data_IF_398200049970
#
_entry.id   IF_398200049970
#
_cell.length_a   1.000
_cell.length_b   1.000
_cell.length_c   1.000
_cell.angle_alpha   90.00
_cell.angle_beta   90.00
_cell.angle_gamma   90.00
#
_symmetry.space_group_name_H-M   'P 1'
#
loop_
_entity.id
_entity.type
_entity.pdbx_description
1 polymer ?
#
# COMPACT_ATOMS: atom_id res chain seq x y z
N UNK A 1 17.82 -16.28 -2.19
CA UNK A 1 16.72 -15.91 -2.98
C UNK A 1 15.83 -15.07 -2.72
N UNK A 2 15.73 -14.13 -2.31
CA UNK A 2 14.73 -13.51 -1.18
C UNK A 2 13.11 -13.58 -2.03
N UNK A 3 12.60 -14.23 -1.13
CA UNK A 3 11.26 -14.43 -1.20
C UNK A 3 10.58 -12.60 -0.80
N UNK A 4 10.71 -12.23 -2.15
CA UNK A 4 10.20 -10.28 -2.48
C UNK A 4 8.98 -10.39 -1.94
N UNK A 5 9.36 -9.51 -0.84
CA UNK A 5 8.05 -8.41 -0.18
C UNK A 5 7.29 -7.70 -1.26
N UNK A 6 6.26 -8.17 -2.28
CA UNK A 6 5.71 -7.38 -3.01
C UNK A 6 4.38 -6.97 -2.59
N UNK A 7 3.78 -5.78 -3.70
CA UNK A 7 2.74 -4.77 -2.92
C UNK A 7 1.31 -5.74 -2.65
N UNK A 8 1.07 -6.78 -3.45
CA UNK A 8 0.03 -7.79 -3.06
C UNK A 8 0.08 -8.13 -2.07
N UNK A 9 0.84 -7.93 -0.95
CA UNK A 9 1.51 -8.83 0.59
C UNK A 9 0.81 -8.19 1.58
N UNK A 10 1.00 -6.65 0.56
CA UNK A 10 -0.47 -5.73 2.03
C UNK A 10 -1.25 -6.59 2.58
N UNK A 11 -2.00 -7.16 1.31
CA UNK A 11 -3.42 -7.89 2.02
C UNK A 11 -3.19 -8.63 3.49
N UNK A 12 -2.18 -8.83 3.99
CA UNK A 12 -1.82 -9.58 5.49
C UNK A 12 -1.60 -8.88 6.22
N UNK A 13 -1.21 -7.61 5.86
CA UNK A 13 -0.81 -6.45 6.96
C UNK A 13 -2.33 -6.49 7.72
N UNK A 14 -2.05 -5.80 9.12
CA UNK A 14 -3.31 -5.82 10.12
C UNK A 14 -3.86 -4.38 9.39
N UNK A 15 -4.73 -4.05 9.90
CA UNK A 15 -5.90 -2.65 9.56
C UNK A 15 -4.48 -1.69 10.72
N UNK A 16 -4.64 -2.08 11.56
CA UNK A 16 -3.22 -1.17 12.27
C UNK A 16 -2.02 -0.68 11.52
N UNK A 17 -1.70 -1.48 11.02
CA UNK A 17 -0.76 -1.78 10.05
C UNK A 17 -1.04 -0.75 8.86
N UNK A 18 -1.80 -1.11 8.03
CA UNK A 18 -2.55 -0.39 7.02
C UNK A 18 -2.78 1.30 7.32
N UNK A 19 -3.46 1.22 8.52
CA UNK A 19 -3.60 2.61 8.73
C UNK A 19 -2.27 3.59 9.11
N UNK A 20 -1.11 3.23 9.47
CA UNK A 20 0.23 3.72 9.82
C UNK A 20 0.74 4.00 8.84
N UNK A 21 0.80 3.12 7.46
CA UNK A 21 1.35 3.45 5.96
C UNK A 21 0.52 4.28 5.22
N UNK A 22 -1.00 4.30 5.73
CA UNK A 22 -1.74 5.40 4.61
C UNK A 22 -1.58 7.13 5.42
N UNK A 23 -0.79 6.76 6.36
CA UNK A 23 -0.50 7.90 7.02
C UNK A 23 0.94 8.94 6.78
N UNK A 24 1.84 7.68 6.08
CA UNK A 24 3.33 8.32 5.61
C UNK A 24 2.98 8.23 4.00
N UNK A 25 2.09 8.18 3.11
CA UNK A 25 2.19 7.21 1.96
C UNK A 25 1.91 8.98 1.51
N UNK A 26 2.15 9.27 0.36
CA UNK A 26 1.46 10.74 -0.29
C UNK A 26 0.37 10.04 -1.20
N UNK A 27 -0.98 11.16 -1.24
CA UNK A 27 -1.96 11.05 -1.76
C UNK A 27 -1.55 10.34 -3.53
N UNK A 28 -0.49 11.45 -4.17
CA UNK A 28 -0.26 11.08 -5.48
C UNK A 28 0.32 9.60 -5.84
N UNK A 29 0.72 9.16 -4.83
CA UNK A 29 1.72 8.47 -4.66
C UNK A 29 0.41 6.60 -4.77
N UNK A 30 -0.24 7.35 -3.87
CA UNK A 30 -1.51 6.33 -3.22
C UNK A 30 -2.20 6.11 -4.72
N UNK A 31 -2.58 6.79 -5.13
CA UNK A 31 -3.77 7.20 -6.53
C UNK A 31 -2.70 5.99 -7.49
N UNK A 32 -1.70 6.41 -7.58
CA UNK A 32 -0.96 5.85 -9.15
C UNK A 32 -0.89 4.60 -9.00
N UNK A 33 -0.42 3.80 -7.67
CA UNK A 33 -0.62 2.62 -6.75
C UNK A 33 -2.00 1.43 -6.81
N UNK A 34 -2.79 2.01 -6.36
CA UNK A 34 -4.25 1.37 -6.77
C UNK A 34 -4.90 1.81 -7.95
N UNK A 35 -4.42 2.12 -9.31
CA UNK A 35 -4.39 1.75 -10.29
C UNK A 35 -4.03 0.72 -11.00
N UNK A 36 -3.24 0.11 -10.51
CA UNK A 36 -2.71 -1.55 -11.15
C UNK A 36 -3.22 -2.35 -9.61
N UNK A 37 -4.26 -2.04 -8.45
CA UNK A 37 -4.31 -2.92 -7.73
C UNK A 37 -5.29 -3.79 -8.19
N UNK A 38 -5.64 -5.11 -7.41
CA UNK A 38 -6.48 -5.77 -7.12
C UNK A 38 -7.93 -4.88 -6.66
N UNK A 39 -9.19 -5.90 -6.95
CA UNK A 39 -10.17 -4.91 -6.11
C UNK A 39 -9.82 -5.30 -4.58
N UNK A 40 -9.47 -6.49 -3.60
CA UNK A 40 -9.59 -7.13 -2.43
C UNK A 40 -8.24 -6.15 -2.04
N UNK A 41 -7.30 -5.12 -2.42
CA UNK A 41 -6.40 -5.38 -1.89
C UNK A 41 -6.92 -3.66 -1.83
N UNK A 42 -7.61 -3.21 -2.92
CA UNK A 42 -8.22 -1.55 -2.90
C UNK A 42 -9.28 -1.83 -1.95
N UNK A 43 -9.93 -2.41 -1.57
CA UNK A 43 -11.06 -2.48 -0.64
C UNK A 43 -10.69 -2.31 0.44
N UNK A 44 -9.48 -3.05 0.79
CA UNK A 44 -8.45 -3.31 2.56
C UNK A 44 -7.82 -2.08 2.72
N UNK A 45 -7.51 -1.30 1.50
CA UNK A 45 -6.71 0.27 2.07
C UNK A 45 -8.23 1.19 2.13
N UNK A 46 -9.35 1.06 1.41
CA UNK A 46 -10.58 1.98 1.34
C UNK A 46 -11.27 1.96 2.43
N UNK A 47 -10.98 0.54 3.33
CA UNK A 47 -11.85 0.56 4.76
C UNK A 47 -10.92 0.63 5.71
N UNK A 48 -9.88 0.98 5.46
CA UNK A 48 -8.91 1.25 6.44
C UNK A 48 -8.73 3.16 6.13
N UNK A 49 -9.20 3.52 5.36
CA UNK A 49 -9.34 5.40 5.60
C UNK A 49 -10.96 5.61 6.22
N UNK A 50 -10.72 7.06 6.60
CA UNK A 50 -12.36 7.66 6.92
C UNK A 50 -12.86 7.88 5.89
N UNK A 51 -14.21 7.58 6.20
CA UNK A 51 -15.27 7.49 4.94
C UNK A 51 -14.93 8.63 3.88
N UNK A 52 -14.93 10.26 4.38
CA UNK A 52 -14.62 11.20 3.66
C UNK A 52 -13.35 11.01 2.87
N UNK A 53 -11.87 10.59 3.27
CA UNK A 53 -10.92 10.38 2.41
C UNK A 53 -10.91 9.55 1.28
N UNK A 54 -11.44 8.08 1.57
CA UNK A 54 -12.37 7.37 0.96
C UNK A 54 -12.91 7.72 -0.01
N UNK A 55 -14.03 8.40 0.02
CA UNK A 55 -15.07 8.81 -1.09
C UNK A 55 -14.15 10.05 -1.97
N UNK A 56 -13.51 11.32 -1.65
CA UNK A 56 -12.27 11.68 -2.54
C UNK A 56 -11.13 11.16 -2.87
N UNK A 57 -10.68 10.31 -2.26
CA UNK A 57 -9.65 9.33 -3.46
C UNK A 57 -10.47 8.53 -4.44
N UNK A 58 -11.54 8.37 -4.20
CA UNK A 58 -12.43 7.41 -5.16
C UNK A 58 -12.59 8.37 -6.28
N UNK A 59 -12.91 9.73 -5.91
CA UNK A 59 -13.37 10.77 -6.76
C UNK A 59 -12.14 11.14 -7.95
N UNK A 60 -11.38 11.18 -7.28
CA UNK A 60 -9.85 11.27 -7.47
C UNK A 60 -9.14 10.09 -8.77
N UNK A 61 -9.49 9.27 -7.77
CA UNK A 61 -9.31 7.87 -9.15
C UNK A 61 -10.10 7.90 -10.60
N UNK A 62 -11.70 8.05 -10.30
CA UNK A 62 -12.30 8.24 -10.95
C UNK A 62 -12.16 9.29 -12.48
N UNK A 63 -11.28 10.57 -11.57
CA UNK A 63 -10.74 11.82 -12.26
C UNK A 63 -9.40 11.45 -12.94
N UNK A 64 -9.13 10.40 -12.71
CA UNK A 64 -7.63 10.13 -12.83
C UNK A 64 -7.23 9.33 -14.08
N UNK A 65 -6.80 10.05 -15.59
CA UNK A 65 -6.91 10.05 -16.79
C UNK A 65 -6.06 8.03 -16.73
N UNK A 66 -5.49 7.46 -17.86
CA UNK A 66 -4.87 6.49 -17.97
C UNK A 66 -3.07 6.79 -17.30
N UNK A 67 -2.90 5.75 -16.27
CA UNK A 67 -1.40 5.78 -15.91
C UNK A 67 -0.40 4.88 -16.74
N UNK A 68 0.76 5.47 -16.47
CA UNK A 68 1.28 4.24 -17.44
C UNK A 68 1.71 3.15 -16.53
N UNK A 69 2.31 1.90 -16.68
CA UNK A 69 2.67 0.73 -16.03
C UNK A 69 3.84 1.46 -15.28
N UNK A 70 4.31 1.55 -15.87
CA UNK A 70 6.30 2.09 -15.08
C UNK A 70 5.89 3.20 -13.66
N UNK A 71 5.12 3.91 -14.32
CA UNK A 71 4.72 4.66 -13.17
C UNK A 71 3.88 4.42 -11.76
N UNK A 72 2.76 2.92 -12.32
CA UNK A 72 1.89 2.36 -11.05
C UNK A 72 3.63 1.66 -10.50
N UNK A 73 4.07 1.02 -10.81
CA UNK A 73 5.54 -0.13 -10.22
C UNK A 73 5.94 0.86 -9.64
N UNK A 74 6.60 1.98 -10.09
CA UNK A 74 7.28 2.85 -9.32
C UNK A 74 6.78 3.22 -8.11
N UNK A 75 5.11 3.46 -7.98
CA UNK A 75 4.20 3.86 -6.84
C UNK A 75 4.20 3.32 -6.14
N UNK A 76 4.39 1.60 -6.02
CA UNK A 76 3.85 0.34 -5.61
C UNK A 76 5.31 0.17 -4.86
N UNK A 77 6.73 0.24 -5.45
CA UNK A 77 8.10 0.64 -5.33
C UNK A 77 7.90 1.01 -3.63
N UNK A 78 7.82 2.71 -3.76
CA UNK A 78 7.29 3.53 -3.07
C UNK A 78 7.21 3.49 -1.57
N UNK A 79 5.47 2.86 -2.16
CA UNK A 79 4.82 2.33 -0.48
C UNK A 79 5.12 1.16 0.19
N UNK A 80 5.94 0.42 -0.97
CA UNK A 80 6.80 -1.17 -0.23
C UNK A 80 8.00 -0.59 0.54
N UNK A 81 8.75 0.61 0.16
CA UNK A 81 9.97 0.88 0.79
C UNK A 81 9.61 1.78 1.81
N UNK A 82 8.24 2.14 2.19
CA UNK A 82 7.64 3.01 3.60
C UNK A 82 7.62 2.00 4.29
N UNK A 83 6.47 0.90 3.78
CA UNK A 83 6.04 -0.14 4.83
C UNK A 83 7.05 -0.63 5.24
N UNK A 84 8.39 -1.22 4.42
CA UNK A 84 9.82 -1.70 5.45
C UNK A 84 10.15 -0.68 6.43
N UNK A 85 10.39 0.33 5.93
CA UNK A 85 11.10 1.77 7.01
C UNK A 85 10.26 1.34 8.30
N UNK A 86 8.59 1.17 8.19
CA UNK A 86 8.07 1.07 9.51
C UNK A 86 7.87 0.33 10.04
N UNK A 87 7.99 -0.81 9.10
CA UNK A 87 8.29 -2.57 9.87
C UNK A 87 10.14 -2.40 10.56
N UNK A 88 10.86 -1.85 9.79
CA UNK A 88 12.10 -1.72 10.68
C UNK A 88 11.72 -0.87 11.79
N UNK A 89 10.91 -0.25 11.59
CA UNK A 89 11.07 0.97 13.08
C UNK A 89 9.74 0.03 14.46
N UNK A 90 9.25 -0.96 13.92
CA UNK A 90 8.46 -2.13 14.89
C UNK A 90 7.15 -1.57 14.81
N UNK A 91 6.75 -0.39 13.90
CA UNK A 91 5.24 0.36 13.69
C UNK A 91 4.24 -0.37 13.10
N UNK A 92 4.97 -1.05 11.98
CA UNK A 92 3.81 -2.04 11.51
C UNK A 92 4.83 -3.65 10.62
N UNK A 93 3.67 -4.89 11.38
CA UNK A 93 4.15 -6.34 10.76
C UNK A 93 3.34 -5.93 9.68
N UNK A 94 4.48 -6.48 8.85
CA UNK A 94 4.54 -6.94 7.53
C UNK A 94 3.93 -8.65 7.34
N UNK A 95 3.05 -9.17 7.26
CA UNK A 95 2.73 -10.24 7.39
C UNK A 95 3.84 -11.39 6.65
N UNK A 96 3.73 -12.50 7.83
CA UNK A 96 4.97 -13.48 7.75
C UNK A 96 4.41 -14.59 6.29
N UNK A 97 5.12 -13.88 5.28
CA UNK A 97 5.33 -15.19 4.27
C UNK A 97 6.80 -15.27 4.17
N UNK A 98 7.31 -15.91 5.47
CA UNK A 98 8.31 -16.46 5.98
C UNK A 98 8.78 -15.86 6.72
N UNK A 99 8.58 -16.79 8.11
CA UNK A 99 10.14 -16.58 9.30
C UNK A 99 11.27 -16.42 9.21
N UNK A 100 12.20 -15.83 10.05
CA UNK A 100 13.51 -15.70 9.20
C UNK A 100 14.81 -14.82 8.80
N UNK A 101 13.93 -13.55 8.29
CA UNK A 101 15.35 -12.90 8.40
C UNK A 101 15.44 -11.22 8.89
N UNK A 102 15.43 -11.57 10.56
CA UNK A 102 15.21 -10.50 11.08
C UNK A 102 16.65 -10.70 12.35
N UNK A 103 17.31 -11.46 11.99
CA UNK A 103 18.85 -11.55 12.80
C UNK A 103 20.07 -11.64 11.86
#
# INVERSE_FOLDING_TARGET
QDLMFVFENLIDVDDRGIQVLLREVQQDVLMKALKGTDENLKEKIFKNMSKRAAELLQDDLEAMGPVRVSDVEAAQKEILSTARRLSDAGEIMLGSGGGDDFL
#
